data_IF_545157955556
#
_entry.id   IF_545157955556
#
_cell.length_a   1.000
_cell.length_b   1.000
_cell.length_c   1.000
_cell.angle_alpha   90.00
_cell.angle_beta   90.00
_cell.angle_gamma   90.00
#
_symmetry.space_group_name_H-M   'P 1'
#
loop_
_entity.id
_entity.type
_entity.pdbx_description
1 polymer ?
#
# COMPACT_ATOMS: atom_id res chain seq x y z
N UNK A 1 7.92 10.17 -13.07
CA UNK A 1 7.53 10.30 -14.66
C UNK A 1 8.39 10.11 -15.88
N UNK A 2 9.71 10.28 -15.61
CA UNK A 2 10.70 10.71 -16.81
C UNK A 2 10.75 9.09 -17.30
N UNK A 3 10.91 8.05 -16.39
CA UNK A 3 10.63 6.23 -16.79
C UNK A 3 9.51 5.97 -17.39
N UNK A 4 8.82 7.16 -17.44
CA UNK A 4 6.93 6.55 -17.46
C UNK A 4 6.14 7.36 -18.76
N UNK A 5 7.98 8.29 -19.41
CA UNK A 5 7.43 8.73 -20.81
C UNK A 5 6.67 8.36 -21.94
N UNK A 6 6.78 7.23 -21.94
CA UNK A 6 6.10 5.61 -23.07
C UNK A 6 4.67 5.24 -22.58
N UNK A 7 3.88 5.63 -21.36
CA UNK A 7 3.41 4.77 -20.96
C UNK A 7 2.18 5.97 -20.48
N UNK A 8 1.22 6.22 -20.97
CA UNK A 8 0.36 7.32 -20.62
C UNK A 8 -0.79 6.81 -19.87
N UNK A 9 -0.83 6.07 -19.81
CA UNK A 9 -1.34 4.89 -18.99
C UNK A 9 -1.28 5.37 -17.35
N UNK A 10 0.30 5.17 -17.37
CA UNK A 10 1.21 4.76 -16.32
C UNK A 10 1.37 6.30 -15.69
N UNK A 11 1.44 7.34 -16.16
CA UNK A 11 1.22 8.64 -15.97
C UNK A 11 -0.07 9.06 -15.78
N UNK A 12 -1.10 8.29 -15.99
CA UNK A 12 -2.37 8.97 -15.34
C UNK A 12 -2.53 8.27 -14.32
N UNK A 13 -2.16 7.43 -13.97
CA UNK A 13 -3.00 7.03 -12.72
C UNK A 13 -1.31 7.27 -11.26
N UNK A 14 -0.59 7.96 -11.87
CA UNK A 14 0.32 8.44 -10.98
C UNK A 14 -0.33 9.91 -10.50
N UNK A 15 -0.54 10.67 -11.73
CA UNK A 15 -1.15 11.92 -11.45
C UNK A 15 -2.54 12.02 -10.84
N UNK A 16 -3.33 11.46 -10.99
CA UNK A 16 -4.66 10.89 -9.71
C UNK A 16 -4.22 11.06 -8.36
N UNK A 17 -3.58 10.09 -8.18
CA UNK A 17 -3.45 9.53 -7.30
C UNK A 17 -2.83 10.51 -6.17
N UNK A 18 -1.24 11.27 -6.95
CA UNK A 18 -1.06 12.52 -6.32
C UNK A 18 -1.77 13.79 -6.24
N UNK A 19 -2.66 13.84 -7.24
CA UNK A 19 -3.94 15.25 -6.98
C UNK A 19 -4.63 14.82 -5.98
N UNK A 20 -5.46 13.67 -5.37
CA UNK A 20 -6.05 12.88 -4.42
C UNK A 20 -5.59 13.03 -3.05
N UNK A 21 -3.96 12.51 -3.24
CA UNK A 21 -3.51 12.79 -1.58
C UNK A 21 -2.65 14.29 -1.49
N UNK A 22 -3.21 15.08 -2.26
CA UNK A 22 -2.77 16.59 -2.57
C UNK A 22 -1.33 16.33 -2.44
N UNK A 23 -0.50 15.63 -2.92
CA UNK A 23 0.89 15.24 -3.16
C UNK A 23 2.03 16.78 -3.24
N UNK A 24 2.78 16.43 -2.39
CA UNK A 24 3.76 18.30 -2.38
C UNK A 24 2.98 19.23 -1.62
N UNK A 25 2.04 19.04 -0.55
CA UNK A 25 1.75 20.35 -0.12
C UNK A 25 2.01 20.19 1.42
N UNK A 26 2.49 20.64 2.42
CA UNK A 26 2.31 20.59 3.55
C UNK A 26 1.46 19.67 4.29
N UNK A 27 2.24 18.42 5.54
CA UNK A 27 1.71 17.57 5.86
C UNK A 27 1.24 17.98 7.55
N UNK A 28 0.08 17.60 8.29
CA UNK A 28 0.48 18.21 9.98
C UNK A 28 1.75 17.41 10.07
N UNK A 29 2.30 18.16 11.33
CA UNK A 29 3.34 17.92 12.19
C UNK A 29 3.52 16.24 12.52
N UNK A 30 4.72 15.83 11.71
CA UNK A 30 4.97 14.00 12.27
C UNK A 30 4.41 13.37 11.37
N UNK A 31 3.97 13.51 10.13
CA UNK A 31 3.61 12.81 9.05
C UNK A 31 3.86 13.09 7.76
N UNK A 32 3.99 11.72 7.37
CA UNK A 32 4.43 11.88 5.68
C UNK A 32 3.86 10.56 4.90
N UNK A 33 3.56 11.70 3.32
CA UNK A 33 3.43 11.05 2.34
C UNK A 33 4.72 9.76 1.65
N UNK A 34 4.33 8.37 1.40
CA UNK A 34 5.09 7.18 0.55
C UNK A 34 4.28 6.97 -0.62
N UNK A 35 4.90 7.06 -1.87
CA UNK A 35 4.01 6.85 -3.61
C UNK A 35 4.83 5.59 -3.98
N UNK A 36 4.15 4.67 -4.27
CA UNK A 36 4.77 3.08 -5.13
C UNK A 36 3.37 3.75 -6.38
N UNK A 37 3.97 2.56 -7.36
CA UNK A 37 3.85 2.71 -8.88
C UNK A 37 4.19 0.89 -8.93
N UNK A 38 3.38 0.40 -9.34
CA UNK A 38 3.10 -1.25 -10.33
C UNK A 38 2.41 -1.23 -11.42
N UNK A 39 2.89 -2.06 -12.32
CA UNK A 39 2.41 -2.80 -13.43
C UNK A 39 2.09 -3.99 -12.95
N UNK A 40 0.76 -4.39 -12.32
CA UNK A 40 0.45 -6.10 -12.08
C UNK A 40 -0.20 -6.83 -13.08
N UNK A 41 0.11 -7.87 -14.26
CA UNK A 41 -0.35 -8.24 -14.71
C UNK A 41 -1.37 -7.22 -15.70
N UNK A 42 -0.38 -6.56 -16.19
CA UNK A 42 -1.26 -5.57 -17.31
C UNK A 42 -2.25 -4.42 -16.87
N UNK A 43 -2.33 -4.39 -15.41
CA UNK A 43 -3.16 -3.64 -14.24
C UNK A 43 -2.24 -2.64 -14.33
N UNK A 44 -2.37 -1.27 -14.26
CA UNK A 44 -1.72 -0.14 -14.26
C UNK A 44 -2.02 0.47 -12.62
N UNK A 45 -1.37 0.91 -11.52
CA UNK A 45 -1.67 1.54 -10.39
C UNK A 45 -0.83 2.03 -9.70
N UNK A 46 -1.12 3.03 -9.13
CA UNK A 46 -0.23 4.02 -8.28
C UNK A 46 -0.89 4.09 -6.93
N UNK A 47 -0.07 4.00 -5.85
CA UNK A 47 -0.48 4.30 -4.32
C UNK A 47 0.21 5.14 -3.51
N UNK A 48 -0.25 5.83 -2.58
CA UNK A 48 -0.03 6.61 -1.55
C UNK A 48 -0.47 6.73 -0.37
N UNK A 49 -0.04 6.40 0.86
CA UNK A 49 0.58 6.59 2.11
C UNK A 49 0.35 7.32 3.01
N UNK A 50 -0.06 7.65 3.77
CA UNK A 50 0.25 8.94 4.58
C UNK A 50 0.03 8.04 5.88
N UNK A 51 1.55 8.28 6.90
CA UNK A 51 2.30 7.69 7.83
C UNK A 51 2.52 8.51 8.95
N UNK A 52 2.74 8.27 10.17
CA UNK A 52 3.52 8.80 11.23
C UNK A 52 4.30 7.10 11.68
N UNK A 53 4.79 8.27 13.12
CA UNK A 53 5.39 7.22 13.80
C UNK A 53 4.82 7.47 15.75
N UNK A 54 4.09 6.40 15.89
CA UNK A 54 3.69 6.13 17.23
C UNK A 54 4.62 5.34 18.18
N UNK A 55 5.39 6.33 19.08
CA UNK A 55 6.25 5.09 19.96
C UNK A 55 7.39 4.03 19.16
N UNK A 56 7.50 4.52 17.89
CA UNK A 56 8.64 3.37 17.51
C UNK A 56 7.10 2.72 16.51
N UNK A 57 6.24 3.01 16.62
CA UNK A 57 5.21 1.96 15.59
C UNK A 57 4.44 3.12 14.74
N UNK A 58 4.42 2.60 13.47
CA UNK A 58 4.10 2.32 11.88
C UNK A 58 2.43 2.65 11.92
N UNK A 59 1.81 4.13 12.17
CA UNK A 59 0.50 4.47 11.80
C UNK A 59 0.21 4.92 10.53
N UNK A 60 -0.28 3.88 9.80
CA UNK A 60 -1.12 4.15 8.61
C UNK A 60 -2.43 4.99 8.87
N UNK A 61 -2.48 6.22 8.63
CA UNK A 61 -3.90 6.75 8.61
C UNK A 61 -4.83 7.06 7.58
N UNK A 62 -4.25 6.97 5.96
CA UNK A 62 -4.86 7.48 5.09
C UNK A 62 -3.96 6.74 3.60
N UNK A 63 -5.16 5.93 3.02
CA UNK A 63 -4.41 5.42 2.14
C UNK A 63 -4.97 5.39 0.37
N UNK A 64 -4.47 5.96 -0.11
CA UNK A 64 -4.95 6.33 -1.88
C UNK A 64 -4.53 5.45 -3.11
N UNK A 65 -5.21 4.66 -3.30
CA UNK A 65 -5.30 4.10 -4.60
C UNK A 65 -5.60 4.82 -5.90
N UNK A 66 -5.11 4.75 -7.20
CA UNK A 66 -5.20 5.20 -8.44
C UNK A 66 -5.49 3.75 -9.54
N UNK A 67 -6.13 3.41 -9.91
CA UNK A 67 -6.12 1.81 -10.60
C UNK A 67 -6.62 1.82 -11.67
N UNK A 68 -5.89 1.49 -12.84
CA UNK A 68 -6.29 1.18 -14.56
C UNK A 68 -6.26 -0.32 -14.85
N UNK A 69 -7.24 -0.90 -14.98
CA UNK A 69 -7.58 -2.43 -15.32
C UNK A 69 -7.76 -2.64 -16.51
N UNK A 70 -8.13 -1.45 -17.80
CA UNK A 70 -8.90 -1.57 -18.39
C UNK A 70 -9.91 -1.28 -18.37
N UNK A 71 -10.78 -1.93 -19.31
CA UNK A 71 -12.29 -1.91 -19.01
C UNK A 71 -12.59 -2.21 -17.32
N UNK A 72 -13.45 -1.82 -16.48
CA UNK A 72 -13.88 -1.74 -15.79
C UNK A 72 -15.19 -2.40 -15.76
N UNK A 73 -15.08 -3.60 -15.96
CA UNK A 73 -16.66 -4.55 -15.60
C UNK A 73 -17.49 -4.16 -14.61
N UNK A 74 -17.08 -4.74 -13.37
CA UNK A 74 -17.98 -3.80 -12.16
C UNK A 74 -17.02 -3.51 -10.96
N UNK A 75 -17.08 -1.75 -11.27
CA UNK A 75 -16.52 -1.13 -10.42
C UNK A 75 -16.63 -1.51 -8.72
N UNK A 76 -18.02 -1.78 -8.70
CA UNK A 76 -18.13 -1.90 -7.15
C UNK A 76 -17.45 -3.07 -6.52
N UNK A 77 -17.22 -4.11 -7.47
CA UNK A 77 -16.32 -5.65 -6.83
C UNK A 77 -14.80 -5.11 -6.77
N UNK A 78 -14.38 -4.23 -8.18
CA UNK A 78 -13.00 -3.54 -8.05
C UNK A 78 -12.74 -2.51 -6.56
N UNK A 79 -13.37 -2.17 -6.10
CA UNK A 79 -13.28 -1.53 -5.10
C UNK A 79 -13.66 -2.42 -3.61
N UNK A 80 -14.23 -3.67 -3.88
CA UNK A 80 -14.05 -4.31 -2.73
C UNK A 80 -12.54 -5.34 -2.96
N UNK A 81 -12.10 -5.44 -3.64
CA UNK A 81 -11.25 -6.19 -4.09
C UNK A 81 -9.64 -5.01 -3.60
N UNK A 82 -10.10 -4.12 -4.21
CA UNK A 82 -8.54 -2.42 -4.19
C UNK A 82 -8.41 -2.89 -1.92
N UNK A 83 -9.72 -2.58 -1.86
CA UNK A 83 -10.07 -2.46 -0.17
C UNK A 83 -9.25 -3.62 0.30
N UNK A 84 -9.66 -5.00 0.41
CA UNK A 84 -9.25 -6.11 0.95
C UNK A 84 -7.89 -6.41 0.16
N UNK A 85 -7.10 -6.16 -0.56
CA UNK A 85 -5.85 -5.98 -0.77
C UNK A 85 -5.01 -5.06 -0.36
N UNK A 86 -5.26 -4.11 -0.23
CA UNK A 86 -4.58 -2.99 1.01
C UNK A 86 -4.63 -3.17 2.12
N UNK A 87 -5.67 -3.96 2.78
CA UNK A 87 -5.62 -4.59 4.13
C UNK A 87 -5.03 -5.55 4.17
N UNK A 88 -4.64 -6.55 3.32
CA UNK A 88 -4.27 -7.82 3.52
C UNK A 88 -2.39 -7.15 3.30
N UNK A 89 -2.72 -5.97 2.04
CA UNK A 89 -0.86 -5.90 2.41
C UNK A 89 -0.56 -5.15 3.57
N UNK A 90 -1.46 -4.49 4.20
CA UNK A 90 -1.19 -3.59 5.80
C UNK A 90 -0.19 -4.94 6.76
N UNK A 91 -1.05 -6.05 7.15
CA UNK A 91 -0.96 -7.13 6.92
C UNK A 91 0.52 -7.69 7.35
N UNK A 92 0.57 -7.81 5.91
CA UNK A 92 2.06 -8.32 5.68
C UNK A 92 3.16 -7.67 5.85
N UNK A 93 2.81 -6.14 5.41
CA UNK A 93 3.69 -5.45 5.82
C UNK A 93 4.05 -4.65 7.54
N UNK A 94 2.82 -4.75 8.46
CA UNK A 94 2.74 -4.40 9.78
C UNK A 94 3.00 -5.64 10.94
N UNK A 95 2.55 -6.56 10.70
CA UNK A 95 2.08 -7.50 11.89
C UNK A 95 1.92 -8.92 11.21
N UNK A 96 2.30 -9.48 10.09
CA UNK A 96 1.84 -11.24 10.16
C UNK A 96 3.33 -11.34 9.94
N UNK A 97 3.46 -12.58 10.51
CA UNK A 97 5.09 -13.26 10.79
C UNK A 97 4.77 -14.97 11.00
N UNK A 98 5.13 -15.37 9.87
CA UNK A 98 5.56 -17.33 10.47
C UNK A 98 7.17 -17.64 10.81
N UNK A 99 6.86 -17.88 11.29
CA UNK A 99 8.62 -18.20 12.16
C UNK A 99 8.62 -20.02 12.25
N UNK A 100 9.69 -20.75 11.73
CA UNK A 100 10.13 -21.93 11.88
C UNK A 100 11.43 -22.44 13.54
N UNK A 101 10.82 -23.25 13.81
CA UNK A 101 11.80 -23.70 14.69
C UNK A 101 11.67 -25.48 14.82
N UNK A 102 12.75 -25.94 14.59
CA UNK A 102 12.92 -27.30 14.55
C UNK A 102 12.40 -28.04 13.19
N UNK A 103 12.07 -27.16 12.02
CA UNK A 103 10.83 -27.76 10.73
C UNK A 103 9.66 -27.52 11.37
N UNK A 104 9.35 -27.05 12.75
CA UNK A 104 8.03 -26.48 12.66
C UNK A 104 7.65 -25.30 12.82
N UNK A 105 6.24 -24.87 12.28
CA UNK A 105 5.94 -23.59 12.23
C UNK A 105 5.30 -23.23 13.93
N UNK A 106 5.40 -21.93 14.58
CA UNK A 106 5.47 -21.28 15.46
C UNK A 106 4.27 -21.36 16.11
N UNK A 107 3.43 -20.26 14.87
CA UNK A 107 2.14 -19.17 14.67
C UNK A 107 0.85 -20.36 14.78
N UNK A 108 0.26 -20.87 15.54
CA UNK A 108 -1.10 -21.87 15.86
C UNK A 108 -2.08 -21.24 16.07
N UNK A 109 -2.43 -20.16 15.65
CA UNK A 109 -3.66 -19.59 15.50
C UNK A 109 -3.26 -17.71 16.26
N UNK A 110 -4.54 -17.37 16.33
CA UNK A 110 -4.62 -15.41 16.47
C UNK A 110 -4.41 -15.07 18.20
N UNK A 111 -3.78 -15.83 18.36
CA UNK A 111 -3.06 -15.44 19.89
C UNK A 111 -1.53 -15.17 20.00
N UNK A 112 -0.76 -15.78 18.94
CA UNK A 112 0.17 -15.52 18.65
C UNK A 112 0.60 -15.39 16.64
N UNK A 113 -0.10 -15.60 16.10
CA UNK A 113 -0.36 -15.25 14.51
C UNK A 113 -1.60 -13.54 14.76
N UNK A 114 -0.69 -12.52 14.81
CA UNK A 114 -1.14 -10.82 14.91
C UNK A 114 -1.72 -10.84 13.36
N UNK A 115 -3.14 -10.05 13.26
CA UNK A 115 -3.89 -9.47 12.04
C UNK A 115 -4.26 -8.39 12.20
N UNK A 116 -4.43 -7.39 11.22
CA UNK A 116 -4.81 -6.20 11.55
C UNK A 116 -6.65 -6.05 12.08
N UNK A 117 -6.84 -5.01 13.09
CA UNK A 117 -8.04 -4.57 13.69
C UNK A 117 -8.80 -3.94 12.60
N UNK A 118 -10.04 -3.85 13.07
CA UNK A 118 -10.99 -2.71 12.23
C UNK A 118 -10.36 -1.19 12.67
N UNK A 119 -10.05 -0.82 13.75
CA UNK A 119 -9.20 0.38 14.28
C UNK A 119 -8.12 0.41 13.93
N UNK A 120 -7.44 -0.34 12.95
CA UNK A 120 -5.98 -0.32 12.82
C UNK A 120 -5.94 0.23 11.28
N UNK A 121 -7.27 -0.28 10.60
CA UNK A 121 -7.38 -0.17 9.51
C UNK A 121 -7.54 1.73 8.77
N UNK A 122 -6.61 2.01 7.72
CA UNK A 122 -7.05 3.36 6.76
C UNK A 122 -7.96 3.48 6.47
N UNK A 123 -8.54 5.10 6.09
CA UNK A 123 -9.64 5.34 5.02
C UNK A 123 -8.61 5.17 3.87
N UNK A 124 -9.41 4.42 3.34
CA UNK A 124 -9.01 4.10 1.79
C UNK A 124 -10.01 4.48 0.73
N UNK A 125 -9.21 5.44 -0.01
CA UNK A 125 -9.11 6.24 -0.94
C UNK A 125 -8.80 5.73 -2.90
N UNK A 126 -10.11 5.18 -3.31
CA UNK A 126 -10.06 4.58 -4.60
C UNK A 126 -10.46 5.42 -5.89
N UNK A 127 -9.64 5.25 -6.90
CA UNK A 127 -10.22 6.08 -8.19
C UNK A 127 -10.09 4.54 -9.29
N UNK A 128 -10.84 4.79 -9.58
CA UNK A 128 -11.04 3.47 -11.09
C UNK A 128 -10.60 4.33 -12.65
N UNK A 129 -9.97 3.87 -13.11
CA UNK A 129 -9.66 4.73 -14.47
C UNK A 129 -9.75 3.86 -15.69
N UNK A 130 -11.22 3.65 -16.29
CA UNK A 130 -11.78 2.97 -17.23
C UNK A 130 -10.94 3.29 -18.42
N UNK A 131 -10.28 2.91 -19.30
CA UNK A 131 -9.49 3.53 -20.73
C UNK A 131 -10.33 2.48 -21.61
N UNK A 132 -10.72 1.53 -21.52
CA UNK A 132 -11.68 1.11 -22.66
C UNK A 132 -11.04 -0.24 -23.13
N UNK A 133 -10.02 -0.33 -22.96
CA UNK A 133 -9.07 -1.96 -23.28
C UNK A 133 -9.40 -2.93 -22.43
N UNK A 134 -8.93 -3.81 -22.94
CA UNK A 134 -9.56 -5.09 -22.31
C UNK A 134 -9.31 -5.76 -20.98
N UNK A 135 -10.13 -6.12 -20.01
CA UNK A 135 -9.69 -6.36 -18.83
C UNK A 135 -8.77 -7.28 -18.55
N UNK A 136 -7.89 -6.76 -17.23
CA UNK A 136 -7.02 -6.86 -16.74
C UNK A 136 -7.44 -7.33 -14.99
N UNK A 137 -6.13 -7.85 -14.23
CA UNK A 137 -6.10 -8.36 -12.81
C UNK A 137 -6.09 -7.32 -12.26
N UNK A 138 -7.52 -7.63 -11.24
CA UNK A 138 -7.49 -6.78 -10.13
C UNK A 138 -7.52 -7.36 -8.64
N UNK A 139 -7.56 -8.72 -8.13
CA UNK A 139 -7.73 -9.32 -7.18
C UNK A 139 -6.48 -9.19 -6.38
N UNK A 140 -5.63 -9.04 -6.32
CA UNK A 140 -4.30 -8.69 -5.11
C UNK A 140 -3.75 -7.47 -5.83
N UNK A 141 -3.85 -7.17 -6.72
CA UNK A 141 -3.06 -5.79 -7.91
C UNK A 141 -2.96 -4.67 -6.62
N UNK A 142 -3.51 -4.33 -5.47
CA UNK A 142 -3.12 -3.23 -4.68
C UNK A 142 -2.10 -3.45 -3.15
N UNK A 143 -2.13 -5.07 -3.20
CA UNK A 143 -1.43 -5.04 -2.07
C UNK A 143 0.23 -5.34 -2.56
N UNK A 144 0.78 -5.54 -3.73
CA UNK A 144 1.91 -4.96 -3.70
C UNK A 144 2.62 -3.49 -3.31
N UNK A 145 1.70 -2.47 -3.62
CA UNK A 145 1.80 -1.07 -3.14
C UNK A 145 1.82 -0.52 -1.83
N UNK A 146 1.58 -1.12 -0.80
CA UNK A 146 1.31 -1.10 0.58
C UNK A 146 2.96 -1.21 1.24
N UNK A 147 3.59 -2.49 0.70
CA UNK A 147 4.74 -2.04 2.08
C UNK A 147 5.60 -0.94 1.29
N UNK A 148 6.05 -0.81 -0.38
CA UNK A 148 6.48 0.35 -0.77
C UNK A 148 6.17 1.22 -0.03
N UNK A 149 5.09 2.18 -0.38
CA UNK A 149 4.20 3.06 0.39
C UNK A 149 4.83 3.54 1.21
N UNK A 150 4.82 2.68 2.65
CA UNK A 150 4.90 2.44 3.50
C UNK A 150 6.62 2.69 4.09
N UNK A 151 7.30 2.10 3.26
CA UNK A 151 9.07 2.35 3.40
C UNK A 151 9.71 3.52 3.01
N UNK A 152 8.65 4.25 1.70
CA UNK A 152 9.03 5.59 1.40
C UNK A 152 8.50 6.49 2.37
N UNK A 153 7.48 6.51 2.96
CA UNK A 153 6.96 7.44 3.88
C UNK A 153 8.36 7.24 4.87
N UNK A 154 7.89 6.54 5.26
CA UNK A 154 8.84 6.37 6.62
C UNK A 154 10.90 6.86 6.24
N UNK A 155 11.03 6.46 5.22
CA UNK A 155 12.33 7.21 4.69
C UNK A 155 12.23 8.37 4.64
N UNK A 156 10.82 9.07 4.18
CA UNK A 156 11.02 10.69 4.34
C UNK A 156 10.75 11.45 5.55
N UNK A 157 10.31 10.38 6.54
CA UNK A 157 9.78 10.87 8.17
C UNK A 157 11.10 10.60 8.72
N UNK A 158 12.14 9.61 8.59
CA UNK A 158 13.30 9.27 9.30
C UNK A 158 14.62 9.83 8.94
N UNK A 159 14.76 9.71 7.24
CA UNK A 159 16.23 9.16 6.79
C UNK A 159 16.68 7.76 6.71
N UNK A 160 15.57 6.56 7.62
CA UNK A 160 16.48 5.80 7.23
C UNK A 160 15.30 4.51 6.31
N UNK A 161 15.74 3.12 5.81
CA UNK A 161 15.06 2.49 4.95
C UNK A 161 14.73 1.48 5.66
N UNK A 162 13.81 0.88 5.74
CA UNK A 162 12.93 -0.48 6.18
C UNK A 162 13.64 -1.82 5.09
N UNK A 163 13.99 -2.76 5.38
CA UNK A 163 14.32 -3.69 4.20
C UNK A 163 14.06 -4.97 4.55
N UNK A 164 12.91 -5.15 5.37
CA UNK A 164 12.99 -6.83 6.42
C UNK A 164 11.02 -6.26 6.90
N UNK A 165 10.13 -6.85 6.43
CA UNK A 165 8.52 -6.93 6.82
C UNK A 165 8.54 -8.05 8.21
N UNK A 166 7.71 -8.15 8.70
CA UNK A 166 6.66 -6.91 9.20
C UNK A 166 7.68 -5.91 9.79
N UNK A 167 7.75 -4.14 9.56
CA UNK A 167 7.76 -3.50 9.89
C UNK A 167 7.43 -2.99 11.79
N UNK A 168 8.21 -4.14 12.37
CA UNK A 168 8.33 -4.53 14.04
C UNK A 168 8.63 -3.09 14.86
N UNK A 169 8.59 -2.58 16.15
CA UNK A 169 8.90 -1.68 16.44
C UNK A 169 10.72 -2.21 17.05
N UNK A 170 11.19 -3.27 16.95
CA UNK A 170 12.47 -4.18 16.81
C UNK A 170 13.31 -3.81 16.25
N UNK A 171 12.40 -4.15 14.76
CA UNK A 171 13.13 -3.60 13.57
C UNK A 171 13.03 -2.33 13.07
N UNK A 172 12.28 -1.00 13.32
CA UNK A 172 12.52 0.09 13.41
C UNK A 172 13.72 0.63 13.85
N UNK A 173 14.20 0.01 15.16
CA UNK A 173 14.50 0.70 16.40
C UNK A 173 16.66 0.03 15.74
N UNK A 174 16.66 -0.91 14.85
CA UNK A 174 17.71 -1.21 14.22
C UNK A 174 18.34 -0.31 13.15
#
# INVERSE_FOLDING_TARGET
LQHLKKSERGQRVLNVVAEQAAWGKPRAKGRELGLAFADYHHTLLAGIAEISLEDTQIKVHEFWVAIDPGVAVQPDNIRAQVEGAVIYGLGNALYERITFKNGLVQQSNFDNYVVPRMSETPKINIEILSNGDEPTAVGQASAVLVAPTITNAFAKLTGLHLSHMPFTRERIKQ
#
